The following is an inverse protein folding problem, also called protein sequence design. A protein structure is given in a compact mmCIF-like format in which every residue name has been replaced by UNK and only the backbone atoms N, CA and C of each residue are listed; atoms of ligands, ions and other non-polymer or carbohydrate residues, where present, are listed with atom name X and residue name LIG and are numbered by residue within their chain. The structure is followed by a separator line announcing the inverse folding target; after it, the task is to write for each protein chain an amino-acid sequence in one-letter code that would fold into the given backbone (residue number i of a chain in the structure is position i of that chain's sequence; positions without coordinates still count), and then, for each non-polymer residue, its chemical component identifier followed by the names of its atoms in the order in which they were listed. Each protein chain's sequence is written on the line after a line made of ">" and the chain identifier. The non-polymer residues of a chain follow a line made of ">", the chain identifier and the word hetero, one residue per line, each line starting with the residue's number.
data_IF_945270725429
#
_entry.id   IF_945270725429
#
_cell.length_a   1.000
_cell.length_b   1.000
_cell.length_c   1.000
_cell.angle_alpha   90.00
_cell.angle_beta   90.00
_cell.angle_gamma   90.00
#
_symmetry.space_group_name_H-M   'P 1'
#
loop_
_entity.id
_entity.type
_entity.pdbx_description
1 polymer ?
#
# COMPACT_ATOMS: atom_id res chain seq x y z
N UNK A 1 33.14 9.10 -5.01
CA UNK A 1 31.96 8.70 -4.84
C UNK A 1 31.56 8.07 -6.19
N UNK A 2 31.13 6.43 -6.09
CA UNK A 2 30.57 5.74 -7.23
C UNK A 2 29.25 5.97 -7.54
N UNK A 3 29.08 6.05 -8.79
CA UNK A 3 28.03 6.29 -9.63
C UNK A 3 26.99 5.07 -8.75
N UNK A 4 26.99 4.04 -8.59
CA UNK A 4 26.32 3.50 -7.81
C UNK A 4 25.36 3.93 -6.59
N UNK A 5 26.17 4.13 -5.65
CA UNK A 5 26.65 4.82 -4.65
C UNK A 5 25.44 5.89 -4.28
N UNK A 6 25.71 7.03 -5.63
CA UNK A 6 24.67 7.98 -5.99
C UNK A 6 23.03 7.70 -6.46
N UNK A 7 23.23 6.58 -7.30
CA UNK A 7 22.19 6.30 -7.96
C UNK A 7 21.08 5.51 -6.93
N UNK A 8 21.79 4.93 -6.15
CA UNK A 8 21.12 4.45 -4.37
C UNK A 8 20.49 5.22 -3.69
N UNK A 9 21.18 6.51 -3.36
CA UNK A 9 20.98 7.55 -2.88
C UNK A 9 20.14 8.26 -3.55
N UNK A 10 20.16 8.37 -4.29
CA UNK A 10 19.11 9.17 -5.31
C UNK A 10 17.43 8.29 -5.20
N UNK A 11 17.63 6.96 -5.46
CA UNK A 11 16.44 6.37 -5.26
C UNK A 11 15.62 6.55 -4.17
N UNK A 12 16.09 6.56 -2.68
CA UNK A 12 15.82 6.51 -1.57
C UNK A 12 15.77 7.71 -1.66
N UNK A 13 15.96 8.95 -1.76
CA UNK A 13 15.28 10.37 -1.50
C UNK A 13 14.03 10.20 -2.72
N UNK A 14 13.69 9.23 -3.46
CA UNK A 14 12.48 9.53 -4.24
C UNK A 14 11.69 9.15 -3.41
N UNK A 15 11.92 7.84 -3.00
CA UNK A 15 11.29 6.94 -2.74
C UNK A 15 10.85 7.61 -1.03
N UNK A 16 11.48 7.66 -0.18
CA UNK A 16 11.09 8.87 0.75
C UNK A 16 9.89 9.39 0.47
N UNK A 17 10.15 10.61 -0.51
CA UNK A 17 9.51 11.71 -0.86
C UNK A 17 7.79 11.03 -1.58
N UNK A 18 7.99 10.28 -2.31
CA UNK A 18 6.67 9.47 -2.81
C UNK A 18 5.85 8.68 -1.26
N UNK A 19 6.75 8.09 -0.41
CA UNK A 19 5.92 7.60 1.13
C UNK A 19 5.28 8.61 1.67
N UNK A 20 6.28 9.61 1.71
CA UNK A 20 5.01 10.49 2.81
C UNK A 20 3.89 10.93 2.36
N UNK A 21 3.70 12.20 1.04
CA UNK A 21 3.10 12.00 0.44
C UNK A 21 1.39 10.96 0.51
N UNK A 22 2.16 9.97 0.06
CA UNK A 22 1.33 8.36 -0.45
C UNK A 22 0.80 8.32 1.19
N UNK A 23 1.29 8.23 2.37
CA UNK A 23 0.91 8.42 3.89
C UNK A 23 -0.42 9.76 3.86
N UNK A 24 0.43 11.04 3.39
CA UNK A 24 -0.66 12.44 3.76
C UNK A 24 -2.33 11.94 3.06
N UNK A 25 -2.13 11.30 1.86
CA UNK A 25 -3.50 10.72 1.43
C UNK A 25 -4.13 10.03 1.82
N UNK A 26 -3.46 9.24 2.49
CA UNK A 26 -3.95 7.64 3.26
C UNK A 26 -5.15 8.20 4.28
N UNK A 27 -4.18 9.16 5.23
CA UNK A 27 -4.42 9.96 6.23
C UNK A 27 -6.22 10.42 5.84
N UNK A 28 -6.38 11.23 4.67
CA UNK A 28 -7.24 11.96 4.36
C UNK A 28 -8.60 10.82 3.78
N UNK A 29 -8.25 9.62 3.57
CA UNK A 29 -9.12 8.63 3.30
C UNK A 29 -9.66 8.06 4.79
N UNK A 30 -8.96 8.65 5.99
CA UNK A 30 -9.14 7.65 7.30
C UNK A 30 -8.24 6.38 7.29
N UNK A 31 -7.11 6.34 6.24
CA UNK A 31 -6.13 4.91 6.55
C UNK A 31 -5.01 5.03 7.26
N UNK A 32 -4.45 4.45 7.66
CA UNK A 32 -2.98 3.76 8.21
C UNK A 32 -2.23 3.36 6.94
N UNK A 33 -1.07 4.01 6.61
CA UNK A 33 -0.27 3.58 5.73
C UNK A 33 0.25 1.84 5.28
N UNK A 34 0.04 1.07 6.42
CA UNK A 34 -0.10 -0.33 6.02
C UNK A 34 -1.66 -1.00 5.43
N UNK A 35 -3.05 0.02 6.16
CA UNK A 35 -4.13 -0.28 5.37
C UNK A 35 -4.19 0.05 3.83
N UNK A 36 -3.41 1.47 3.96
CA UNK A 36 -3.14 1.49 2.56
C UNK A 36 -2.72 0.80 1.38
N UNK A 37 -1.36 0.29 1.87
CA UNK A 37 -0.47 -0.87 1.25
C UNK A 37 -1.56 -1.19 1.37
N UNK A 38 -1.86 -2.00 1.99
CA UNK A 38 -2.63 -3.42 1.74
C UNK A 38 -3.88 -3.68 0.32
N UNK A 39 -4.52 -2.57 0.65
CA UNK A 39 -5.54 -2.27 -0.53
C UNK A 39 -5.10 -1.73 -2.10
N UNK A 40 -3.76 -0.92 -1.98
CA UNK A 40 -3.32 -0.97 -3.44
C UNK A 40 -2.50 -2.25 -3.98
N UNK A 41 -1.81 -3.18 -3.20
CA UNK A 41 -1.44 -4.12 -3.39
C UNK A 41 -2.61 -5.15 -3.91
N UNK A 42 -3.73 -5.50 -3.28
CA UNK A 42 -4.74 -6.04 -3.47
C UNK A 42 -5.45 -5.29 -5.18
N UNK A 43 -5.34 -4.17 -5.05
CA UNK A 43 -6.22 -3.23 -6.65
C UNK A 43 -5.00 -4.05 -7.62
N UNK A 44 -3.61 -4.63 -7.81
CA UNK A 44 -3.13 -5.12 -8.53
C UNK A 44 -3.77 -6.60 -8.76
N UNK A 45 -3.29 -7.47 -7.52
CA UNK A 45 -4.11 -8.97 -7.99
C UNK A 45 -5.17 -8.91 -6.58
N UNK A 46 -5.84 -9.66 -6.78
CA UNK A 46 -6.91 -10.72 -5.49
C UNK A 46 -5.98 -11.63 -4.95
N UNK A 47 -5.59 -11.38 -3.60
CA UNK A 47 -4.09 -12.13 -3.12
C UNK A 47 -5.26 -12.66 -1.28
N UNK A 48 -4.49 -13.99 -1.05
CA UNK A 48 -5.03 -14.73 -0.13
C UNK A 48 -4.17 -13.89 1.22
N UNK A 49 -4.78 -13.76 2.66
CA UNK A 49 -4.07 -13.21 3.36
C UNK A 49 -2.80 -13.49 4.02
N UNK A 50 -1.97 -14.84 3.95
CA UNK A 50 -0.92 -15.35 4.08
C UNK A 50 0.40 -14.85 3.06
N UNK A 51 -0.41 -14.70 1.83
CA UNK A 51 0.54 -13.69 0.96
C UNK A 51 0.82 -12.10 1.04
N UNK A 52 -0.09 -11.52 1.56
CA UNK A 52 -0.01 -10.04 2.27
C UNK A 52 0.91 -10.41 3.29
N UNK A 53 0.74 -11.22 4.10
CA UNK A 53 1.53 -11.27 5.42
C UNK A 53 2.73 -11.22 5.29
N UNK A 54 3.40 -12.45 4.10
CA UNK A 54 4.61 -12.48 3.64
C UNK A 54 5.19 -11.13 2.94
N UNK A 55 4.31 -10.63 2.20
CA UNK A 55 5.21 -9.46 1.52
C UNK A 55 4.87 -8.18 2.56
N UNK A 56 4.48 -7.98 3.73
CA UNK A 56 4.56 -7.08 4.72
C UNK A 56 5.51 -7.26 6.01
N UNK A 57 6.01 -9.11 6.21
CA UNK A 57 7.13 -9.31 6.59
C UNK A 57 6.51 -9.47 7.98
N UNK A 58 5.15 -9.52 7.98
CA UNK A 58 4.26 -9.11 9.59
C UNK A 58 3.63 -10.59 10.19
N UNK A 59 3.27 -10.58 11.01
CA UNK A 59 2.70 -11.48 11.61
C UNK A 59 1.10 -11.82 10.94
N UNK A 60 0.86 -13.24 10.65
CA UNK A 60 -0.29 -13.08 10.00
C UNK A 60 -1.78 -12.66 11.40
N UNK A 61 -1.25 -12.65 12.47
CA UNK A 61 -2.46 -11.91 13.27
C UNK A 61 -2.40 -9.89 13.04
N UNK A 62 -1.18 -9.90 12.77
CA UNK A 62 -1.85 -8.40 12.40
C UNK A 62 -2.28 -7.97 10.68
N UNK A 63 -1.89 -9.13 10.41
CA UNK A 63 -2.81 -9.09 8.51
C UNK A 63 -4.19 -8.91 8.46
N UNK A 64 -4.72 -10.01 9.38
CA UNK A 64 -5.94 -10.22 10.16
C UNK A 64 -6.70 -9.00 10.22
N UNK A 65 -6.03 -8.55 11.65
CA UNK A 65 -6.66 -7.30 11.92
C UNK A 65 -6.94 -6.02 10.94
N UNK A 66 -5.67 -5.83 9.86
CA UNK A 66 -5.96 -4.53 8.61
C UNK A 66 -6.75 -5.07 8.09
N UNK A 67 -6.92 -6.75 7.69
CA UNK A 67 -8.50 -7.11 6.89
C UNK A 67 -9.33 -6.58 7.17
N UNK A 68 -9.43 -7.08 8.33
CA UNK A 68 -10.68 -7.21 9.24
C UNK A 68 -11.60 -5.63 9.54
N UNK A 69 -10.02 -4.07 9.67
CA UNK A 69 -10.56 -3.21 9.75
C UNK A 69 -11.07 -2.73 8.00
N UNK A 70 -10.54 -3.25 7.13
CA UNK A 70 -10.80 -2.64 5.85
C UNK A 70 -12.32 -3.27 5.47
N UNK A 71 -12.26 -4.49 6.08
CA UNK A 71 -13.05 -5.12 5.24
C UNK A 71 -14.98 -4.71 6.22
N UNK A 72 -14.82 -4.12 7.33
CA UNK A 72 -15.64 -3.37 8.46
C UNK A 72 -15.83 -1.94 7.78
N UNK A 73 -15.34 -0.95 6.78
CA UNK A 73 -15.02 -0.03 6.28
C UNK A 73 -15.81 -0.34 4.91
N UNK A 74 -16.03 -1.61 4.15
CA UNK A 74 -17.08 -1.72 3.24
C UNK A 74 -15.34 -1.70 2.11
N UNK A 75 -14.20 -1.77 2.11
CA UNK A 75 -13.24 -1.47 1.19
C UNK A 75 -12.80 -2.89 0.40
N UNK A 76 -13.15 -3.53 1.35
CA UNK A 76 -12.56 -4.76 0.41
C UNK A 76 -13.40 -6.43 0.90
N UNK A 77 -13.45 -7.08 0.55
CA UNK A 77 -14.35 -8.52 0.51
C UNK A 77 -13.41 -10.23 0.53
N UNK A 78 -14.19 -10.70 1.34
CA UNK A 78 -13.40 -11.92 1.24
C UNK A 78 -14.15 -13.17 0.39
N UNK A 79 -13.76 -13.42 -0.97
CA UNK A 79 -14.05 -14.01 -1.90
C UNK A 79 -13.79 -15.83 -1.95
N UNK A 80 -13.96 -16.85 -1.82
CA UNK A 80 -13.98 -18.21 -1.79
C UNK A 80 -13.02 -18.46 -3.22
N UNK A 81 -11.79 -19.38 -3.16
CA UNK A 81 -11.11 -19.40 -4.15
C UNK A 81 -12.24 -20.27 -5.16
N UNK A 82 -12.30 -20.51 -6.37
CA UNK A 82 -13.24 -21.26 -6.84
C UNK A 82 -12.05 -22.90 -7.21
N UNK A 83 -11.30 -23.01 -7.24
CA UNK A 83 -10.30 -24.16 -6.84
C UNK A 83 -10.08 -25.24 -5.76
N UNK A 84 -10.25 -24.37 -4.34
CA UNK A 84 -10.22 -24.09 -2.78
C UNK A 84 -10.67 -23.47 -2.45
N UNK A 85 -12.36 -23.95 -1.42
CA UNK A 85 -12.92 -23.14 -0.96
C UNK A 85 -12.70 -22.80 0.52
N UNK A 86 -11.93 -23.52 1.13
CA UNK A 86 -11.15 -23.35 2.19
C UNK A 86 -10.38 -22.26 2.41
N UNK A 87 -9.68 -21.29 1.20
CA UNK A 87 -9.05 -20.52 0.75
C UNK A 87 -9.85 -19.03 0.50
N UNK A 88 -9.77 -18.24 1.01
CA UNK A 88 -10.42 -16.81 0.85
C UNK A 88 -9.34 -15.98 0.04
N UNK A 89 -9.35 -15.24 -0.87
CA UNK A 89 -8.67 -13.76 -1.61
C UNK A 89 -9.74 -12.72 -0.88
N UNK A 90 -8.87 -11.39 -0.62
CA UNK A 90 -9.07 -10.45 0.04
C UNK A 90 -9.01 -9.93 -1.88
N UNK A 91 -10.36 -9.16 -2.12
CA UNK A 91 -10.48 -8.16 -3.24
C UNK A 91 -11.06 -7.28 -2.68
N UNK A 92 -11.07 -6.09 -3.82
CA UNK A 92 -11.32 -4.88 -3.32
C UNK A 92 -13.34 -4.77 -3.86
N UNK A 93 -14.05 -4.26 -2.82
CA UNK A 93 -15.25 -3.34 -3.26
C UNK A 93 -15.09 -2.51 -4.36
N UNK A 94 -16.21 -2.32 -4.64
CA UNK A 94 -16.16 -0.83 -5.68
C UNK A 94 -15.45 0.32 -4.88
N UNK A 95 -15.96 1.05 -3.98
CA UNK A 95 -15.44 1.61 -2.74
C UNK A 95 -13.96 1.63 -2.22
N UNK A 96 -13.47 0.04 -2.08
CA UNK A 96 -12.29 0.85 -2.70
C UNK A 96 -11.23 0.85 -3.67
N UNK A 97 -12.15 0.24 -4.58
CA UNK A 97 -11.40 0.83 -6.16
C UNK A 97 -11.32 1.93 -6.02
N UNK A 98 -12.95 2.88 -5.65
CA UNK A 98 -12.18 4.54 -5.79
C UNK A 98 -11.35 5.05 -4.74
N UNK A 99 -11.27 3.91 -3.48
CA UNK A 99 -10.26 5.14 -2.98
C UNK A 99 -9.12 4.70 -3.23
N UNK A 100 -8.65 3.90 -4.09
CA UNK A 100 -7.51 3.25 -4.86
C UNK A 100 -6.74 4.29 -5.60
N UNK A 101 -8.21 4.44 -7.12
CA UNK A 101 -7.75 5.67 -7.62
C UNK A 101 -7.70 7.19 -7.20
N UNK A 102 -8.21 7.36 -5.94
CA UNK A 102 -7.75 8.76 -5.20
C UNK A 102 -6.52 8.85 -4.68
N UNK A 103 -6.09 7.41 -3.96
CA UNK A 103 -4.31 7.69 -3.78
C UNK A 103 -3.37 7.29 -5.01
N UNK A 104 -4.24 6.70 -5.73
CA UNK A 104 -3.19 7.08 -7.31
C UNK A 104 -3.42 8.43 -7.88
N UNK A 105 -4.62 8.67 -7.62
CA UNK A 105 -4.59 10.47 -8.25
C UNK A 105 -3.50 11.55 -7.17
N UNK A 106 -3.58 11.35 -6.18
CA UNK A 106 -3.26 11.57 -5.13
C UNK A 106 -1.47 12.01 -5.07
N UNK A 107 -1.06 10.81 -5.54
CA UNK A 107 0.54 10.92 -6.04
C UNK A 107 0.80 11.89 -7.30
N UNK A 108 0.14 12.75 -7.90
CA UNK A 108 0.33 13.69 -8.65
C UNK A 108 1.81 14.49 -8.43
N UNK A 109 2.18 14.15 -7.10
CA UNK A 109 3.68 13.85 -7.37
C UNK A 109 4.65 13.00 -7.54
N UNK A 110 4.25 11.67 -8.28
CA UNK A 110 5.13 11.08 -9.50
C UNK A 110 5.05 12.04 -10.29
N UNK A 111 4.31 12.71 -10.90
CA UNK A 111 4.25 13.41 -12.52
C UNK A 111 4.87 15.03 -12.11
N UNK A 112 5.91 15.05 -10.65
CA UNK A 112 6.23 16.45 -10.09
C UNK A 112 7.61 16.26 -10.85
N UNK A 113 8.32 15.42 -10.35
CA UNK A 113 10.25 14.50 -10.46
C UNK A 113 9.52 13.91 -11.83
N UNK A 114 8.62 12.96 -12.26
CA UNK A 114 8.92 12.13 -13.28
C UNK A 114 8.37 13.52 -14.60
N UNK A 115 7.45 14.26 -14.22
CA UNK A 115 7.45 15.91 -15.47
C UNK A 115 8.21 16.34 -15.54
N UNK A 116 9.10 16.80 -14.72
CA UNK A 116 10.58 17.76 -15.14
C UNK A 116 11.12 16.77 -15.89
N UNK A 117 11.00 15.51 -16.36
CA UNK A 117 11.26 14.57 -17.58
C UNK A 117 10.93 14.25 -18.36
N UNK A 118 11.30 14.73 -19.74
CA UNK A 118 10.55 14.61 -20.89
C UNK A 118 10.57 13.31 -21.14
N UNK A 119 8.90 13.08 -22.28
CA UNK A 119 8.71 11.42 -22.39
C UNK A 119 9.69 10.99 -23.20
N UNK A 120 11.06 11.08 -23.76
CA UNK A 120 12.14 10.52 -23.68
C UNK A 120 12.44 9.45 -22.36
N UNK A 121 12.90 10.75 -22.01
CA UNK A 121 13.56 10.39 -20.52
C UNK A 121 12.91 9.26 -19.41
N UNK A 122 11.59 9.51 -19.37
CA UNK A 122 10.61 8.79 -18.47
C UNK A 122 10.74 7.08 -19.29
N UNK A 123 10.03 7.14 -20.37
CA UNK A 123 10.58 5.65 -21.32
C UNK A 123 11.89 5.15 -20.60
N UNK A 124 12.61 5.91 -21.00
CA UNK A 124 14.42 5.40 -20.49
C UNK A 124 14.23 4.90 -19.09
N UNK A 125 13.66 5.85 -18.16
CA UNK A 125 14.39 5.42 -16.51
C UNK A 125 13.02 4.63 -16.21
N UNK A 126 11.74 4.06 -16.52
CA UNK A 126 10.66 2.93 -16.38
C UNK A 126 11.84 1.89 -17.47
N UNK A 127 12.42 1.74 -18.74
CA UNK A 127 12.99 0.44 -18.78
C UNK A 127 14.41 0.06 -17.71
N UNK A 128 15.16 0.86 -17.91
CA UNK A 128 15.86 0.71 -16.33
C UNK A 128 15.93 0.24 -15.26
N UNK A 129 14.26 0.46 -14.55
CA UNK A 129 13.85 0.20 -13.22
C UNK A 129 12.96 -1.07 -13.65
N UNK A 130 12.57 -1.62 -15.19
CA UNK A 130 12.48 -2.87 -15.75
C UNK A 130 13.58 -3.91 -15.30
N UNK A 131 14.68 -3.28 -15.59
CA UNK A 131 15.76 -4.09 -15.55
C UNK A 131 16.41 -4.66 -14.26
N UNK A 132 16.58 -3.38 -13.38
CA UNK A 132 16.62 -3.53 -12.32
C UNK A 132 15.75 -4.97 -11.40
N UNK A 133 14.71 -4.70 -11.86
CA UNK A 133 14.01 -5.24 -11.06
C UNK A 133 13.55 -7.04 -11.57
N UNK A 134 14.17 -7.09 -13.31
CA UNK A 134 13.93 -8.15 -13.33
C UNK A 134 15.41 -9.11 -12.77
N UNK A 135 16.20 -7.94 -12.72
CA UNK A 135 17.96 -9.10 -12.34
C UNK A 135 17.57 -9.38 -11.01
N UNK A 136 16.75 -8.51 -9.88
CA UNK A 136 16.38 -8.96 -8.47
C UNK A 136 15.74 -10.36 -8.26
N UNK A 137 15.12 -10.46 -9.19
CA UNK A 137 13.82 -11.94 -9.22
C UNK A 137 14.77 -13.47 -9.62
N UNK A 138 16.47 -12.98 -9.38
CA UNK A 138 16.98 -14.69 -8.71
C UNK A 138 17.24 -14.84 -7.36
N UNK A 139 16.63 -14.03 -6.76
CA UNK A 139 16.32 -14.20 -5.06
C UNK A 139 14.80 -13.89 -4.51
N UNK A 140 13.79 -15.41 -4.82
CA UNK A 140 12.63 -14.78 -4.71
C UNK A 140 12.54 -15.11 -2.99
N UNK A 141 13.18 -14.37 -2.26
CA UNK A 141 12.01 -13.71 -0.43
C UNK A 141 12.35 -12.15 -0.30
N UNK A 142 12.81 -11.57 -0.81
CA UNK A 142 12.73 -10.47 -0.05
C UNK A 142 12.69 -9.21 -1.54
N UNK A 143 10.80 -9.15 -1.35
CA UNK A 143 10.32 -7.86 -2.09
C UNK A 143 9.98 -7.18 -1.29
N UNK A 144 11.05 -6.29 -0.25
CA UNK A 144 11.01 -5.45 0.61
C UNK A 144 10.74 -4.05 0.07
N UNK A 145 9.39 -3.51 -0.12
CA UNK A 145 9.09 -2.39 -0.72
C UNK A 145 9.09 -1.30 0.55
N UNK A 146 10.43 -0.84 1.01
CA UNK A 146 10.47 -0.54 2.11
C UNK A 146 9.41 0.50 2.73
N UNK A 147 8.90 -0.02 3.94
CA UNK A 147 7.84 0.70 4.41
C UNK A 147 8.93 0.71 5.86
N UNK A 148 9.31 2.21 6.57
CA UNK A 148 10.02 1.82 7.58
C UNK A 148 9.38 0.96 8.50
N UNK A 149 9.18 0.45 9.37
CA UNK A 149 8.10 -0.29 9.48
C UNK A 149 8.28 0.11 11.64
N UNK A 150 9.26 1.20 11.85
CA UNK A 150 9.07 2.18 12.90
C UNK A 150 8.01 2.85 13.53
N UNK A 151 7.00 3.51 13.38
CA UNK A 151 5.82 4.18 13.64
C UNK A 151 4.54 3.22 14.20
N UNK A 152 4.66 1.85 13.71
CA UNK A 152 3.79 1.00 14.47
C UNK A 152 3.25 1.09 15.89
N UNK A 153 3.66 1.74 16.51
CA UNK A 153 3.39 1.78 18.12
C UNK A 153 2.57 2.93 18.51
N UNK A 154 2.02 3.95 17.94
CA UNK A 154 2.12 5.26 18.39
C UNK A 154 0.44 5.39 18.17
N UNK A 155 -0.38 4.66 16.62
CA UNK A 155 -1.54 4.82 16.47
C UNK A 155 -2.89 3.74 16.56
N UNK A 156 -2.71 3.39 17.79
CA UNK A 156 -3.56 2.33 18.44
C UNK A 156 -5.06 2.76 18.14
N UNK A 157 -5.24 4.29 18.33
CA UNK A 157 -6.92 5.06 18.99
C UNK A 157 -7.28 6.12 17.99
N UNK A 158 -6.76 5.76 16.76
CA UNK A 158 -8.12 6.87 15.55
C UNK A 158 -9.11 5.91 15.33
N UNK A 159 -9.66 5.43 15.98
CA UNK A 159 -11.39 4.79 15.57
C UNK A 159 -12.55 4.59 16.55
N UNK A 160 -11.70 5.13 18.31
CA UNK A 160 -12.91 4.68 18.71
C UNK A 160 -13.94 5.92 19.68
N UNK A 161 -13.61 7.07 18.41
CA UNK A 161 -13.96 8.08 19.14
C UNK A 161 -15.36 8.34 18.22
N UNK A 162 -16.13 7.85 17.35
CA UNK A 162 -17.11 8.11 16.90
C UNK A 162 -18.63 7.48 17.24
N UNK A 163 -18.52 6.24 17.93
CA UNK A 163 -19.07 5.44 18.33
C UNK A 163 -20.36 5.48 19.29
N UNK A 164 -20.02 6.91 20.38
CA UNK A 164 -20.47 7.02 21.51
C UNK A 164 -21.52 8.22 20.78
N UNK A 165 -21.79 9.11 19.56
CA UNK A 165 -22.48 10.24 19.90
C UNK A 165 -23.99 9.89 19.41
N UNK A 166 -24.00 8.91 18.69
CA UNK A 166 -25.68 8.67 17.40
C UNK A 166 -26.31 8.06 18.98
N UNK A 167 -26.32 7.53 20.10
CA UNK A 167 -27.10 7.05 20.82
C UNK A 167 -28.06 7.65 22.13
N UNK A 168 -27.77 8.74 22.18
CA UNK A 168 -27.64 9.45 22.70
C UNK A 168 -29.06 10.87 22.83
N UNK A 169 -29.56 10.44 22.01
CA UNK A 169 -30.87 11.52 21.70
C UNK A 169 -31.89 11.03 21.59
N UNK A 170 -32.68 10.34 22.20
CA UNK A 170 -34.00 10.51 22.31
C UNK A 170 -34.49 10.93 23.88
N UNK A 171 -35.86 11.90 24.11
CA UNK A 171 -35.83 12.28 25.08
C UNK A 171 -36.53 13.79 24.99
#
# INVERSE_FOLDING_TARGET
>A
MNVTSEVVSLMGEIALRYNRRYEEAAVRHRLTALQAKALMLVAAEPLPMRRIAGLFNCDPSNITGIVDRLEKRGLVRRDPVPTDRRVRHIALTEEGRRIVEELRGSLGFAAAPLGALTAPERTQLRDLLKRMLAADTTDTTDTTYVADAADTAGMADATDATDAEAAGRTG
#
